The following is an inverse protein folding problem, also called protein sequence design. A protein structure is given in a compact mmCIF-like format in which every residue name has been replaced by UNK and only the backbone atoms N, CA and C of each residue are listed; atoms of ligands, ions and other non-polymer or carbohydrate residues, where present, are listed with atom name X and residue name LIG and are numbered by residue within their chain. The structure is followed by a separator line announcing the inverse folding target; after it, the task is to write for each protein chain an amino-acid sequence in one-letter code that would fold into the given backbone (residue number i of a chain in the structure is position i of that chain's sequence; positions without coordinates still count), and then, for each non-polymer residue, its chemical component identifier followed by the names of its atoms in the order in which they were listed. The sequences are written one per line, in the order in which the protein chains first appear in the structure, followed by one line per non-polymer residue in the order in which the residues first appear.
data_IF_913019588658
#
_entry.id   IF_913019588658
#
_cell.length_a   1.000
_cell.length_b   1.000
_cell.length_c   1.000
_cell.angle_alpha   90.00
_cell.angle_beta   90.00
_cell.angle_gamma   90.00
#
_symmetry.space_group_name_H-M   'P 1'
#
loop_
_entity.id
_entity.type
_entity.pdbx_description
1 polymer ?
#
# COMPACT_ATOMS: atom_id res chain seq x y z
N UNK A 1 45.54 14.66 7.93
CA UNK A 1 44.84 15.25 9.02
C UNK A 1 43.29 14.60 8.87
N UNK A 2 42.65 13.74 9.33
CA UNK A 2 41.42 13.56 10.35
C UNK A 2 40.43 12.15 10.13
N UNK A 3 41.67 11.17 10.33
CA UNK A 3 41.40 9.37 10.81
C UNK A 3 40.82 9.13 12.26
N UNK A 4 41.60 10.07 13.13
CA UNK A 4 41.66 10.08 14.55
C UNK A 4 40.42 10.36 14.86
N UNK A 5 39.62 11.70 14.37
CA UNK A 5 38.89 12.18 15.10
C UNK A 5 37.30 11.62 14.86
N UNK A 6 37.04 11.02 13.79
CA UNK A 6 36.20 10.34 13.52
C UNK A 6 35.50 8.64 14.53
N UNK A 7 36.67 8.38 14.62
CA UNK A 7 36.75 7.40 15.60
C UNK A 7 36.42 7.13 17.01
N UNK A 8 36.98 8.75 17.37
CA UNK A 8 36.59 9.29 19.10
C UNK A 8 35.31 9.88 19.15
N UNK A 9 34.75 10.49 17.90
CA UNK A 9 32.92 10.57 17.91
C UNK A 9 32.45 9.50 18.14
N UNK A 10 32.60 8.60 17.43
CA UNK A 10 31.67 7.15 17.38
C UNK A 10 31.87 6.48 18.97
N UNK A 11 32.95 6.47 19.25
CA UNK A 11 32.85 6.22 20.51
C UNK A 11 32.18 6.66 21.85
N UNK A 12 32.21 8.07 21.56
CA UNK A 12 31.38 8.81 22.44
C UNK A 12 30.36 8.82 22.52
N UNK A 13 29.74 8.36 21.02
CA UNK A 13 28.10 8.47 20.61
C UNK A 13 27.33 7.03 21.60
N UNK A 14 28.29 5.55 21.11
CA UNK A 14 28.26 4.64 21.71
C UNK A 14 27.96 4.50 22.93
N UNK A 15 29.16 5.23 23.49
CA UNK A 15 28.99 5.36 25.45
C UNK A 15 27.88 5.92 25.87
N UNK A 16 27.34 6.99 25.28
CA UNK A 16 26.31 7.67 25.02
C UNK A 16 24.93 7.35 24.98
N UNK A 17 24.77 6.56 24.09
CA UNK A 17 23.62 5.93 23.74
C UNK A 17 23.66 4.86 24.80
N UNK A 18 24.68 4.17 25.17
CA UNK A 18 24.36 3.02 26.27
C UNK A 18 24.25 3.65 27.30
N UNK A 19 24.48 4.74 28.07
CA UNK A 19 24.25 5.35 29.29
C UNK A 19 22.58 5.54 29.32
N UNK A 20 21.72 5.23 28.29
CA UNK A 20 20.47 5.93 28.59
C UNK A 20 19.59 4.06 28.02
N UNK A 21 20.23 3.71 27.98
CA UNK A 21 19.63 1.98 28.20
C UNK A 21 19.91 1.34 29.22
N UNK A 22 18.33 0.86 29.88
CA UNK A 22 18.43 0.29 30.93
C UNK A 22 18.04 -1.09 30.58
N UNK A 23 18.11 -2.64 30.65
CA UNK A 23 17.89 -3.87 29.90
C UNK A 23 16.56 -4.01 30.98
N UNK A 24 15.59 -4.55 30.63
CA UNK A 24 14.35 -5.68 31.19
C UNK A 24 15.15 -6.84 31.38
N UNK A 25 15.18 -7.44 32.14
CA UNK A 25 15.43 -9.11 32.73
C UNK A 25 14.60 -10.15 32.34
N UNK A 26 13.45 -9.84 31.93
CA UNK A 26 12.51 -10.73 31.85
C UNK A 26 12.01 -10.51 30.43
N UNK A 27 12.24 -9.31 29.27
CA UNK A 27 11.31 -9.43 28.47
C UNK A 27 12.90 -9.52 27.24
N UNK A 28 14.04 -9.14 27.81
CA UNK A 28 15.55 -8.40 27.57
C UNK A 28 15.73 -7.50 26.69
N UNK A 29 14.04 -6.62 26.67
CA UNK A 29 14.44 -5.61 26.12
C UNK A 29 15.16 -4.75 26.13
N UNK A 30 15.71 -3.68 25.57
CA UNK A 30 16.75 -2.27 25.99
C UNK A 30 15.71 -1.55 25.97
N UNK A 31 14.95 -0.83 27.29
CA UNK A 31 14.36 0.12 27.65
C UNK A 31 15.19 1.70 27.59
N UNK A 32 14.48 2.47 26.29
CA UNK A 32 15.24 3.75 26.85
C UNK A 32 14.78 4.69 27.21
N UNK A 33 15.69 5.18 28.31
CA UNK A 33 15.78 6.12 29.71
C UNK A 33 15.80 7.58 29.17
N UNK A 34 16.04 7.66 27.62
CA UNK A 34 16.54 9.27 27.28
C UNK A 34 15.42 10.62 26.87
N UNK A 35 15.62 11.12 26.28
CA UNK A 35 14.23 11.69 25.16
C UNK A 35 13.70 11.27 24.55
N UNK A 36 12.80 11.25 24.56
CA UNK A 36 11.53 10.57 24.12
C UNK A 36 10.46 11.70 22.99
N UNK A 37 9.97 11.17 21.91
CA UNK A 37 9.58 12.46 20.83
C UNK A 37 8.01 12.09 21.33
N UNK A 38 7.30 13.07 20.68
CA UNK A 38 5.72 12.57 20.97
C UNK A 38 4.96 11.24 20.12
N UNK A 39 6.11 10.87 19.65
CA UNK A 39 5.44 9.72 18.86
C UNK A 39 6.00 8.53 19.79
N UNK A 40 6.88 8.86 20.92
CA UNK A 40 6.97 7.69 22.03
C UNK A 40 8.41 6.49 21.17
N UNK A 41 9.19 7.82 20.08
CA UNK A 41 10.33 7.24 20.29
C UNK A 41 11.65 7.56 20.56
N UNK A 42 12.75 6.72 21.08
CA UNK A 42 13.87 7.39 21.60
C UNK A 42 14.90 7.82 21.07
N UNK A 43 15.07 9.38 21.17
CA UNK A 43 16.12 9.97 20.40
C UNK A 43 17.26 10.71 21.30
N UNK A 44 18.45 11.02 20.84
CA UNK A 44 19.53 11.82 21.33
C UNK A 44 20.20 11.97 20.86
N UNK A 45 21.19 13.42 21.19
CA UNK A 45 21.50 14.65 20.31
C UNK A 45 23.45 13.89 19.68
N UNK A 46 23.25 14.10 19.00
CA UNK A 46 24.95 13.16 18.08
C UNK A 46 24.88 14.58 16.68
N UNK A 47 26.58 14.53 16.79
CA UNK A 47 27.12 15.76 15.79
C UNK A 47 25.46 16.40 14.93
N UNK A 48 25.12 17.46 15.72
CA UNK A 48 24.24 18.59 15.37
C UNK A 48 22.95 18.41 15.41
N UNK A 49 22.87 17.54 15.38
CA UNK A 49 21.26 16.64 14.93
C UNK A 49 20.21 15.72 16.18
N UNK A 50 19.31 15.64 15.95
CA UNK A 50 18.84 14.39 17.14
C UNK A 50 18.91 13.50 16.11
N UNK A 51 19.24 12.60 16.95
CA UNK A 51 19.38 10.78 15.78
C UNK A 51 18.32 10.10 16.87
N UNK A 52 18.02 9.03 16.07
CA UNK A 52 16.56 8.28 16.62
C UNK A 52 17.40 7.21 16.81
N UNK A 53 17.47 6.33 18.29
CA UNK A 53 17.84 5.71 19.45
C UNK A 53 17.89 4.55 18.50
N UNK A 54 16.44 3.55 18.45
CA UNK A 54 16.23 2.47 17.67
C UNK A 54 16.68 2.52 16.16
N UNK A 55 17.29 3.58 15.71
CA UNK A 55 17.98 3.36 14.19
C UNK A 55 19.66 3.29 14.62
N UNK A 56 19.85 4.25 15.25
CA UNK A 56 21.77 3.61 16.01
C UNK A 56 21.61 2.66 16.25
N UNK A 57 20.96 1.97 17.34
CA UNK A 57 20.88 0.33 17.85
C UNK A 57 21.13 -0.44 16.45
N UNK A 58 20.01 -0.67 15.73
CA UNK A 58 20.41 -1.18 14.56
C UNK A 58 22.05 -1.05 13.57
N UNK A 59 22.17 0.15 13.04
CA UNK A 59 23.37 0.66 12.84
C UNK A 59 24.76 0.29 13.70
N UNK A 60 24.39 -0.02 14.27
CA UNK A 60 25.49 -0.16 15.47
C UNK A 60 26.14 -1.81 15.55
N UNK A 61 24.76 -2.43 15.27
CA UNK A 61 24.79 -3.71 15.53
C UNK A 61 24.65 -4.49 14.06
N UNK A 62 24.38 -4.03 13.19
CA UNK A 62 24.26 -4.68 11.40
C UNK A 62 24.89 -3.39 10.30
N UNK A 63 25.22 -2.54 10.71
CA UNK A 63 25.71 -1.82 9.81
C UNK A 63 24.72 -0.75 8.88
N UNK A 64 24.92 -0.21 7.59
CA UNK A 64 24.14 1.17 7.49
C UNK A 64 22.66 0.37 7.03
N UNK A 65 21.65 1.23 7.18
CA UNK A 65 20.28 0.97 6.68
C UNK A 65 19.92 1.33 4.96
N UNK A 66 19.47 0.26 4.27
CA UNK A 66 19.92 0.31 2.97
C UNK A 66 18.45 1.40 2.62
N UNK A 67 19.00 2.12 1.77
CA UNK A 67 17.91 3.36 1.41
C UNK A 67 16.74 3.09 0.79
N UNK A 68 15.61 3.72 1.15
CA UNK A 68 14.48 3.36 1.25
C UNK A 68 13.57 1.98 1.87
N UNK A 69 14.84 1.86 3.31
CA UNK A 69 14.23 0.76 4.53
C UNK A 69 14.37 1.51 5.69
N UNK A 70 13.39 1.44 6.53
CA UNK A 70 13.37 1.69 8.07
C UNK A 70 13.08 0.78 9.01
N UNK A 71 13.64 0.93 10.07
CA UNK A 71 13.75 0.02 11.38
C UNK A 71 12.53 0.22 11.79
N UNK A 72 12.49 -1.28 11.94
CA UNK A 72 10.56 -1.26 12.49
C UNK A 72 10.91 -2.57 13.65
N UNK A 73 9.84 -1.96 14.47
CA UNK A 73 10.15 -2.71 16.17
C UNK A 73 9.25 -4.29 15.97
N UNK A 74 9.65 -5.33 16.02
CA UNK A 74 8.91 -6.94 15.65
C UNK A 74 7.85 -6.95 16.87
N UNK A 75 8.05 -6.34 17.79
CA UNK A 75 6.89 -6.86 18.91
C UNK A 75 6.57 -5.61 19.58
N UNK A 76 4.89 -5.20 19.04
CA UNK A 76 4.36 -4.03 20.03
C UNK A 76 4.40 -4.37 21.56
N UNK A 77 4.26 -4.89 21.99
CA UNK A 77 4.16 -5.09 23.15
C UNK A 77 5.27 -5.19 24.31
N UNK A 78 6.89 -4.56 23.05
CA UNK A 78 7.40 -3.84 24.12
C UNK A 78 8.34 -2.35 23.87
N UNK A 79 6.82 -2.01 23.31
CA UNK A 79 7.26 -0.65 22.97
C UNK A 79 7.86 0.62 22.23
N UNK A 80 7.44 1.73 21.68
CA UNK A 80 8.52 2.28 20.76
C UNK A 80 10.02 2.44 21.18
N UNK A 81 9.95 2.77 22.63
CA UNK A 81 10.82 3.25 23.68
C UNK A 81 12.07 1.94 23.47
N UNK A 82 11.66 0.93 23.10
CA UNK A 82 12.66 -0.78 22.81
C UNK A 82 13.58 -0.16 22.20
N UNK A 83 14.86 -0.11 21.92
CA UNK A 83 16.21 -0.60 21.30
C UNK A 83 17.10 -1.40 20.91
N UNK A 84 16.31 -2.27 21.66
CA UNK A 84 16.91 -3.76 21.26
C UNK A 84 17.47 -4.19 19.63
N UNK A 85 18.20 -3.93 19.23
CA UNK A 85 18.86 -4.29 17.73
C UNK A 85 18.09 -6.19 17.44
N UNK A 86 18.29 -6.88 18.40
CA UNK A 86 17.52 -8.18 18.18
C UNK A 86 15.73 -8.41 17.87
N UNK A 87 15.58 -7.24 18.34
CA UNK A 87 13.81 -6.73 18.52
C UNK A 87 13.63 -5.83 17.74
N UNK A 88 14.29 -5.65 16.56
CA UNK A 88 14.12 -4.75 15.49
C UNK A 88 14.66 -5.84 14.58
N UNK A 89 13.71 -4.81 12.62
CA UNK A 89 14.06 -5.35 11.43
C UNK A 89 13.72 -4.21 10.41
N UNK A 90 14.43 -4.71 9.13
CA UNK A 90 13.96 -3.79 8.62
C UNK A 90 12.76 -3.61 7.50
N UNK A 91 11.83 -3.23 7.70
CA UNK A 91 10.86 -2.60 6.26
C UNK A 91 10.60 -1.97 5.64
N UNK A 92 9.68 -2.05 4.97
CA UNK A 92 9.63 -0.74 3.71
C UNK A 92 8.59 -0.32 4.26
N UNK A 93 8.15 1.43 3.53
CA UNK A 93 7.11 2.07 3.83
C UNK A 93 5.81 1.69 3.72
N UNK A 94 5.37 0.50 2.59
CA UNK A 94 4.67 -0.26 2.47
C UNK A 94 4.38 -0.92 3.12
N UNK A 95 4.97 -1.85 3.76
CA UNK A 95 4.42 -2.94 4.83
C UNK A 95 4.03 -2.08 6.16
N UNK A 96 5.02 -0.71 6.30
CA UNK A 96 4.34 -0.33 7.23
C UNK A 96 2.82 0.15 7.39
N UNK A 97 2.98 0.72 6.49
CA UNK A 97 1.62 1.61 6.17
C UNK A 97 0.30 0.60 6.21
N UNK A 98 0.81 -0.53 5.63
CA UNK A 98 -0.22 -2.21 5.56
C UNK A 98 -0.64 -2.59 6.79
N UNK A 99 0.61 -2.65 7.69
CA UNK A 99 0.48 -3.06 8.74
C UNK A 99 -0.25 -2.03 10.18
N UNK A 100 0.08 -0.60 9.66
CA UNK A 100 -1.35 0.18 10.74
C UNK A 100 -2.66 0.03 10.03
N UNK A 101 -2.87 0.28 8.99
CA UNK A 101 -4.35 -0.58 8.57
C UNK A 101 -4.62 -1.42 8.65
N UNK A 102 -4.13 -2.56 8.72
CA UNK A 102 -4.66 -3.41 9.45
C UNK A 102 -5.24 -3.78 10.70
N UNK A 103 -4.24 -2.99 11.76
CA UNK A 103 -4.28 -3.02 12.81
C UNK A 103 -5.12 -1.48 13.39
N UNK A 104 -5.91 -0.98 11.96
CA UNK A 104 -6.83 0.33 12.51
C UNK A 104 -6.26 1.71 12.95
N UNK A 105 -4.99 1.68 12.97
CA UNK A 105 -4.07 2.73 13.58
C UNK A 105 -4.43 3.96 12.38
N UNK A 106 -4.86 3.94 11.03
CA UNK A 106 -5.12 4.42 9.91
C UNK A 106 -6.41 5.56 10.44
N UNK A 107 -6.92 6.91 10.36
CA UNK A 107 -7.90 7.21 10.74
C UNK A 107 -8.59 7.26 8.82
N UNK A 108 -10.08 6.85 9.24
CA UNK A 108 -11.07 6.69 8.18
C UNK A 108 -12.19 7.27 8.69
N UNK A 109 -12.38 7.77 7.14
CA UNK A 109 -14.10 8.42 6.70
C UNK A 109 -14.03 9.84 7.42
N UNK A 110 -14.86 10.10 8.38
CA UNK A 110 -14.86 11.25 9.34
C UNK A 110 -14.21 11.49 10.27
N UNK A 111 -13.42 10.56 10.64
CA UNK A 111 -12.48 10.31 11.98
C UNK A 111 -10.69 11.46 11.32
N UNK A 112 -10.61 11.39 9.96
CA UNK A 112 -9.93 12.19 8.79
C UNK A 112 -10.24 13.66 9.27
N UNK A 113 -9.18 14.50 9.78
CA UNK A 113 -9.54 15.85 9.80
C UNK A 113 -9.76 16.68 8.44
N UNK A 114 -9.22 16.23 7.90
CA UNK A 114 -9.56 16.43 6.57
C UNK A 114 -10.70 16.09 5.70
N UNK A 115 -11.05 15.26 6.52
CA UNK A 115 -12.59 14.73 5.40
C UNK A 115 -13.33 15.75 5.70
N UNK A 116 -14.16 16.48 4.78
CA UNK A 116 -15.06 16.98 4.14
C UNK A 116 -16.32 16.35 4.24
N UNK A 117 -16.68 15.32 4.84
CA UNK A 117 -18.63 15.10 4.76
C UNK A 117 -17.88 14.16 6.30
N UNK A 118 -19.14 14.13 6.70
CA UNK A 118 -19.70 13.38 7.95
C UNK A 118 -20.31 11.83 7.20
N UNK A 119 -20.41 10.96 8.02
CA UNK A 119 -21.28 9.33 7.58
C UNK A 119 -22.58 9.87 7.08
N UNK A 120 -23.37 10.73 8.04
CA UNK A 120 -24.93 11.01 7.34
C UNK A 120 -25.01 11.85 6.02
N UNK A 121 -23.48 12.45 5.83
CA UNK A 121 -23.88 12.57 4.28
C UNK A 121 -23.29 12.38 3.24
N UNK A 122 -22.66 11.34 3.78
CA UNK A 122 -22.18 9.95 2.92
C UNK A 122 -23.62 8.93 2.77
N UNK A 123 -24.23 8.72 3.96
CA UNK A 123 -25.27 8.00 3.53
C UNK A 123 -26.78 9.14 2.20
N UNK A 124 -26.62 10.18 3.07
CA UNK A 124 -27.46 11.02 1.56
C UNK A 124 -26.96 10.72 0.56
N UNK A 125 -25.46 10.70 0.29
CA UNK A 125 -25.04 10.50 -0.98
C UNK A 125 -25.20 9.66 -1.74
N UNK A 126 -25.20 8.10 -0.96
CA UNK A 126 -25.18 7.00 -1.46
C UNK A 126 -26.51 6.57 -2.16
N UNK A 127 -27.76 7.25 -0.97
CA UNK A 127 -28.81 6.41 -1.35
C UNK A 127 -29.61 7.71 -2.12
N UNK A 128 -29.33 9.13 -2.43
CA UNK A 128 -30.13 10.34 -3.45
C UNK A 128 -29.76 9.74 -4.25
N UNK A 129 -31.40 9.67 -5.08
CA UNK A 129 -31.15 9.81 -7.02
C UNK A 129 -30.68 10.99 -7.47
N UNK A 130 -30.52 11.89 -6.85
CA UNK A 130 -30.39 13.26 -7.28
C UNK A 130 -28.78 13.59 -8.43
N UNK A 131 -29.01 14.07 -9.58
CA UNK A 131 -27.56 14.36 -9.81
C UNK A 131 -26.68 15.01 -9.10
N UNK A 132 -25.87 14.51 -9.65
CA UNK A 132 -24.30 14.79 -8.72
C UNK A 132 -24.02 16.35 -8.41
N UNK A 133 -23.86 17.01 -9.66
CA UNK A 133 -24.00 18.36 -9.43
C UNK A 133 -24.94 19.10 -8.67
N UNK A 134 -25.93 18.92 -7.87
CA UNK A 134 -26.81 19.00 -7.13
C UNK A 134 -26.28 18.91 -5.76
N UNK A 135 -25.83 17.69 -6.01
CA UNK A 135 -25.06 17.19 -4.05
C UNK A 135 -23.64 18.05 -4.12
N UNK A 136 -23.34 18.16 -4.83
CA UNK A 136 -21.72 18.96 -4.88
C UNK A 136 -21.92 20.23 -4.65
N UNK A 137 -22.83 21.13 -4.94
CA UNK A 137 -23.03 22.37 -4.29
C UNK A 137 -23.77 22.07 -2.57
N UNK A 138 -24.26 21.46 -2.69
CA UNK A 138 -24.80 20.97 -1.21
C UNK A 138 -23.92 20.69 0.17
N UNK A 139 -22.83 20.08 -0.56
CA UNK A 139 -22.29 19.37 0.69
C UNK A 139 -20.77 19.80 0.34
N UNK A 140 -20.30 20.65 -0.53
CA UNK A 140 -18.80 21.17 -0.79
C UNK A 140 -18.23 20.46 -1.14
N UNK A 141 -18.06 19.23 -2.11
CA UNK A 141 -17.22 18.02 -2.19
C UNK A 141 -17.26 18.10 -3.78
N UNK A 142 -15.91 17.41 -4.57
CA UNK A 142 -16.04 17.26 -6.35
C UNK A 142 -17.57 16.18 -6.50
N UNK A 143 -17.18 16.65 -7.75
CA UNK A 143 -18.32 15.22 -8.35
C UNK A 143 -17.32 13.87 -8.18
N UNK A 144 -16.24 13.61 -8.40
CA UNK A 144 -15.90 12.39 -8.25
C UNK A 144 -15.84 11.94 -6.77
N UNK A 145 -16.26 12.78 -5.37
CA UNK A 145 -16.28 12.17 -4.44
C UNK A 145 -17.87 11.47 -4.36
N UNK A 146 -18.65 12.06 -5.10
CA UNK A 146 -20.13 11.82 -5.03
C UNK A 146 -20.04 10.46 -5.94
N UNK A 147 -19.45 10.41 -7.20
CA UNK A 147 -19.17 9.14 -7.57
C UNK A 147 -18.78 7.72 -7.23
N UNK A 148 -17.93 8.33 -5.80
CA UNK A 148 -16.62 7.33 -5.85
C UNK A 148 -17.21 6.91 -4.56
N UNK A 149 -18.29 7.45 -3.79
CA UNK A 149 -19.04 7.06 -2.51
C UNK A 149 -20.42 5.93 -3.65
N UNK A 150 -21.28 6.62 -4.00
CA UNK A 150 -22.16 6.14 -5.08
C UNK A 150 -21.59 4.72 -5.67
N UNK A 151 -20.44 4.67 -6.08
CA UNK A 151 -20.18 3.45 -6.97
C UNK A 151 -19.61 2.27 -5.85
N UNK A 152 -19.28 2.33 -4.15
CA UNK A 152 -18.75 1.67 -3.45
C UNK A 152 -17.02 1.63 -3.37
N UNK A 153 -16.35 3.03 -3.67
CA UNK A 153 -15.26 2.55 -4.00
C UNK A 153 -14.66 3.22 -2.28
N UNK A 154 -15.33 4.12 -2.08
CA UNK A 154 -14.70 5.15 -0.82
C UNK A 154 -15.92 4.49 0.61
N UNK A 155 -15.45 4.90 1.54
CA UNK A 155 -16.71 4.82 2.82
C UNK A 155 -17.07 3.25 2.86
N UNK A 156 -16.30 2.30 2.76
CA UNK A 156 -16.83 1.28 2.75
C UNK A 156 -16.57 0.78 3.91
N UNK A 157 -16.28 1.02 5.02
CA UNK A 157 -16.45 0.74 6.44
C UNK A 157 -17.86 1.41 7.15
N UNK A 158 -18.56 1.54 6.52
CA UNK A 158 -19.82 2.59 6.66
C UNK A 158 -20.83 1.52 6.58
N UNK A 159 -21.82 1.07 7.84
CA UNK A 159 -22.67 0.01 7.35
C UNK A 159 -23.91 0.59 6.64
N UNK A 160 -24.08 0.44 4.95
CA UNK A 160 -24.96 0.64 4.66
C UNK A 160 -24.46 1.55 2.93
N UNK A 161 -22.80 1.48 2.57
CA UNK A 161 -22.28 1.91 1.57
C UNK A 161 -21.97 -0.30 1.34
N UNK A 162 -22.81 -0.39 0.01
CA UNK A 162 -22.59 -1.55 -0.69
C UNK A 162 -21.29 -1.14 -1.21
N UNK A 163 -19.95 -2.26 -0.68
CA UNK A 163 -18.45 -1.85 -1.27
C UNK A 163 -19.01 -2.19 -2.95
N UNK A 164 -18.36 -1.37 -3.76
CA UNK A 164 -17.70 -1.95 -5.31
C UNK A 164 -17.25 -3.29 -5.33
N UNK A 165 -18.35 -3.94 -6.07
CA UNK A 165 -17.58 -5.49 -6.31
C UNK A 165 -16.33 -5.51 -6.74
N UNK A 166 -15.02 -6.48 -5.97
CA UNK A 166 -13.80 -6.49 -6.00
C UNK A 166 -13.55 -6.63 -7.79
N UNK A 167 -13.05 -5.57 -8.58
CA UNK A 167 -12.32 -5.56 -9.62
C UNK A 167 -12.51 -7.03 -9.92
N UNK A 168 -12.92 -7.94 -10.91
CA UNK A 168 -13.15 -9.44 -10.97
C UNK A 168 -11.55 -9.98 -11.04
N UNK A 169 -10.95 -10.02 -9.63
CA UNK A 169 -9.99 -10.64 -9.72
C UNK A 169 -9.15 -11.64 -10.50
N UNK A 170 -8.92 -11.26 -11.82
CA UNK A 170 -8.64 -11.82 -13.07
C UNK A 170 -10.42 -12.72 -13.95
N UNK A 171 -10.18 -12.31 -15.09
CA UNK A 171 -11.06 -12.74 -15.83
C UNK A 171 -10.61 -14.61 -15.38
N UNK A 172 -12.16 -15.24 -15.22
CA UNK A 172 -11.98 -16.46 -15.19
C UNK A 172 -11.34 -17.59 -16.18
N UNK A 173 -10.98 -17.67 -17.34
CA UNK A 173 -10.00 -17.86 -17.74
C UNK A 173 -8.56 -17.92 -17.80
N UNK A 174 -8.30 -16.80 -16.73
CA UNK A 174 -7.14 -17.11 -16.50
C UNK A 174 -5.92 -16.50 -17.66
N UNK A 175 -6.86 -16.13 -18.54
CA UNK A 175 -6.17 -15.73 -19.92
C UNK A 175 -6.60 -14.35 -20.50
N UNK A 176 -5.53 -13.40 -21.30
CA UNK A 176 -6.27 -12.32 -21.84
C UNK A 176 -6.62 -12.40 -22.96
N UNK A 177 -7.76 -11.38 -23.02
CA UNK A 177 -8.96 -11.92 -24.14
C UNK A 177 -9.96 -13.05 -24.17
N UNK A 178 -10.00 -13.59 -23.03
CA UNK A 178 -10.27 -15.23 -22.93
C UNK A 178 -11.72 -14.99 -22.48
N UNK A 179 -12.73 -15.13 -22.53
CA UNK A 179 -14.20 -15.39 -21.20
C UNK A 179 -14.75 -16.51 -21.39
N UNK A 180 -15.38 -16.82 -20.67
CA UNK A 180 -16.77 -18.04 -20.62
C UNK A 180 -17.83 -17.62 -21.08
N UNK A 181 -18.57 -17.48 -21.85
CA UNK A 181 -20.04 -17.30 -22.45
C UNK A 181 -21.09 -18.85 -21.79
N UNK A 182 -21.79 -18.31 -21.14
CA UNK A 182 -23.00 -19.44 -20.41
C UNK A 182 -23.87 -19.51 -21.91
N UNK A 183 -24.39 -18.91 -22.91
CA UNK A 183 -24.85 -19.07 -23.57
C UNK A 183 -24.14 -19.63 -24.62
N UNK A 184 -24.50 -20.86 -25.08
CA UNK A 184 -23.27 -21.40 -25.98
C UNK A 184 -22.56 -22.65 -25.14
N UNK A 185 -21.94 -22.29 -23.66
CA UNK A 185 -21.82 -23.29 -23.06
C UNK A 185 -20.15 -23.46 -24.24
N UNK A 186 -19.71 -22.04 -24.42
CA UNK A 186 -18.20 -21.95 -25.00
C UNK A 186 -17.11 -20.67 -24.66
N UNK A 187 -15.81 -20.82 -24.86
CA UNK A 187 -14.58 -20.10 -24.29
C UNK A 187 -14.78 -19.25 -25.68
N UNK A 188 -14.89 -17.88 -25.34
CA UNK A 188 -14.80 -16.85 -26.43
C UNK A 188 -13.61 -15.91 -26.48
N UNK A 189 -12.82 -16.19 -27.38
CA UNK A 189 -12.02 -14.65 -27.46
C UNK A 189 -11.83 -13.53 -28.43
N UNK A 190 -11.11 -12.51 -28.13
CA UNK A 190 -11.83 -11.26 -28.93
C UNK A 190 -10.43 -10.20 -28.43
N UNK A 191 -9.98 -9.28 -28.99
CA UNK A 191 -8.78 -8.42 -29.40
C UNK A 191 -9.50 -7.09 -29.49
N UNK A 192 -9.56 -5.97 -28.80
CA UNK A 192 -9.73 -4.51 -29.01
C UNK A 192 -8.10 -4.08 -29.35
N UNK A 193 -8.22 -2.69 -29.85
CA UNK A 193 -7.09 -1.90 -30.25
C UNK A 193 -8.01 -0.67 -30.16
N UNK A 194 -6.99 0.27 -30.09
CA UNK A 194 -7.39 1.95 -30.00
C UNK A 194 -7.01 2.55 -31.54
N UNK A 195 -8.00 3.27 -32.49
CA UNK A 195 -7.45 3.85 -33.17
C UNK A 195 -8.04 5.00 -33.62
N UNK A 196 -7.56 6.62 -33.65
CA UNK A 196 -7.91 7.02 -33.71
C UNK A 196 -8.97 7.98 -32.12
N UNK A 197 -8.48 7.76 -31.05
CA UNK A 197 -8.91 7.99 -29.98
C UNK A 197 -10.46 7.16 -29.47
N UNK A 198 -10.63 6.05 -30.78
CA UNK A 198 -12.28 5.01 -30.83
C UNK A 198 -11.67 4.11 -30.47
N UNK A 199 -12.05 2.73 -29.54
CA UNK A 199 -11.58 1.43 -29.31
C UNK A 199 -12.64 1.07 -29.82
N UNK A 200 -12.32 -0.54 -30.55
CA UNK A 200 -12.86 -1.33 -31.86
C UNK A 200 -12.29 -2.61 -31.08
N UNK A 201 -13.20 -3.64 -31.65
CA UNK A 201 -13.16 -5.04 -30.77
C UNK A 201 -13.17 -5.41 -32.01
N UNK A 202 -12.46 -7.36 -31.91
CA UNK A 202 -12.88 -7.79 -32.74
C UNK A 202 -13.02 -9.04 -31.81
N UNK A 203 -14.13 -9.82 -32.57
CA UNK A 203 -14.32 -11.11 -32.33
C UNK A 203 -13.69 -12.13 -32.59
N UNK A 204 -12.94 -12.94 -32.22
CA UNK A 204 -12.31 -14.37 -32.80
C UNK A 204 -13.01 -15.74 -33.04
N UNK A 205 -13.72 -15.73 -32.40
CA UNK A 205 -14.41 -17.08 -31.98
C UNK A 205 -14.75 -17.63 -30.90
N UNK A 206 -15.36 -18.71 -30.91
CA UNK A 206 -16.10 -19.69 -29.79
C UNK A 206 -14.97 -21.01 -29.97
N UNK A 207 -15.10 -21.11 -28.52
CA UNK A 207 -13.49 -22.45 -28.66
C UNK A 207 -14.16 -23.42 -27.27
N UNK A 208 -13.88 -24.53 -27.85
CA UNK A 208 -14.22 -25.48 -26.54
C UNK A 208 -13.47 -25.45 -25.28
N UNK A 209 -12.01 -25.03 -25.14
CA UNK A 209 -10.68 -24.45 -24.03
C UNK A 209 -10.84 -23.16 -24.13
N UNK A 210 -10.54 -22.94 -22.98
CA UNK A 210 -10.21 -21.49 -22.31
C UNK A 210 -8.59 -20.97 -23.50
N UNK A 211 -7.58 -22.35 -23.63
CA UNK A 211 -6.18 -22.32 -23.82
C UNK A 211 -6.48 -22.17 -25.12
N UNK A 212 -7.46 -22.78 -25.90
CA UNK A 212 -7.78 -22.55 -27.49
C UNK A 212 -7.67 -20.83 -27.85
N UNK A 213 -8.86 -20.63 -27.38
CA UNK A 213 -9.01 -19.34 -27.12
C UNK A 213 -8.10 -18.30 -26.89
N UNK A 214 -7.19 -18.51 -25.95
CA UNK A 214 -5.54 -18.16 -25.45
C UNK A 214 -4.63 -17.93 -26.83
N UNK A 215 -4.57 -19.02 -27.15
CA UNK A 215 -3.72 -19.73 -28.82
C UNK A 215 -4.42 -18.32 -29.92
N UNK A 216 -5.74 -19.11 -30.16
CA UNK A 216 -6.61 -17.46 -30.78
C UNK A 216 -6.18 -15.85 -30.67
N UNK A 217 -6.16 -15.58 -29.54
CA UNK A 217 -5.74 -14.50 -29.15
C UNK A 217 -4.28 -14.02 -29.57
N UNK A 218 -3.43 -14.83 -28.79
CA UNK A 218 -2.01 -14.75 -29.04
C UNK A 218 -1.64 -14.50 -30.92
N UNK A 219 -2.02 -15.55 -31.44
CA UNK A 219 -1.96 -15.44 -33.29
C UNK A 219 -2.48 -13.89 -33.55
N UNK A 220 -3.92 -13.51 -33.35
CA UNK A 220 -4.42 -11.91 -33.40
C UNK A 220 -3.39 -10.92 -32.99
N UNK A 221 -2.80 -11.11 -31.96
CA UNK A 221 -1.78 -10.12 -31.17
C UNK A 221 -0.62 -10.03 -31.77
N UNK A 222 0.11 -10.85 -32.08
CA UNK A 222 1.14 -10.97 -33.35
C UNK A 222 1.00 -10.27 -34.56
N UNK A 223 -0.30 -11.01 -35.00
CA UNK A 223 -0.78 -9.94 -36.60
C UNK A 223 -0.70 -8.68 -36.24
N UNK A 224 -1.68 -8.11 -35.52
CA UNK A 224 -1.98 -6.66 -35.11
C UNK A 224 -0.98 -6.02 -34.61
N UNK A 225 -0.20 -6.36 -33.39
CA UNK A 225 0.97 -5.76 -32.85
C UNK A 225 2.16 -6.13 -33.34
N UNK A 226 2.26 -6.92 -33.99
CA UNK A 226 3.89 -7.49 -34.25
C UNK A 226 4.78 -7.92 -32.96
N UNK A 227 6.17 -8.37 -32.75
CA UNK A 227 7.08 -9.13 -32.46
C UNK A 227 6.90 -8.89 -31.22
N UNK A 228 6.40 -7.23 -30.79
CA UNK A 228 6.42 -7.08 -29.31
C UNK A 228 4.94 -7.20 -28.40
N UNK A 229 4.19 -7.73 -29.11
CA UNK A 229 2.61 -8.45 -28.38
C UNK A 229 3.12 -8.58 -27.00
N UNK A 230 2.24 -8.36 -26.32
CA UNK A 230 1.55 -9.54 -24.63
C UNK A 230 0.92 -10.74 -25.59
N UNK A 231 1.32 -11.59 -25.08
CA UNK A 231 0.70 -12.82 -25.24
C UNK A 231 0.67 -13.81 -23.75
N UNK A 232 -0.29 -14.18 -24.13
CA UNK A 232 -0.79 -15.35 -22.92
C UNK A 232 0.47 -16.66 -22.76
N UNK A 233 0.88 -17.32 -23.69
CA UNK A 233 1.84 -17.99 -23.84
C UNK A 233 3.37 -17.25 -24.56
N UNK A 234 4.44 -18.16 -23.56
CA UNK A 234 5.84 -17.05 -24.41
C UNK A 234 6.08 -17.98 -25.46
N UNK A 235 6.64 -17.12 -26.40
CA UNK A 235 7.36 -17.40 -28.08
C UNK A 235 8.60 -18.80 -27.82
#
# INVERSE_FOLDING_TARGET
MNDSNCNNNHRAAKERFFSFVRVDPITEAWLWIGGITGAGYGGFWHEGKTVSAHRFSYELRYGEIPIGLFVCHKHEALGRHNVNPEHLFLGTSKDNMQDAARKGRTLKGADNPASKLTEDQVLIIASSTEIAASLVVDMGVSETIVSDIRRGYTWTHITGIKPAGKLSVKNRSGFIGVRWRDRGAAWTASIGSKKNGVYKSKHLGSFNTAEEAARAYDAEAINMRGPKATLNFPL
#
